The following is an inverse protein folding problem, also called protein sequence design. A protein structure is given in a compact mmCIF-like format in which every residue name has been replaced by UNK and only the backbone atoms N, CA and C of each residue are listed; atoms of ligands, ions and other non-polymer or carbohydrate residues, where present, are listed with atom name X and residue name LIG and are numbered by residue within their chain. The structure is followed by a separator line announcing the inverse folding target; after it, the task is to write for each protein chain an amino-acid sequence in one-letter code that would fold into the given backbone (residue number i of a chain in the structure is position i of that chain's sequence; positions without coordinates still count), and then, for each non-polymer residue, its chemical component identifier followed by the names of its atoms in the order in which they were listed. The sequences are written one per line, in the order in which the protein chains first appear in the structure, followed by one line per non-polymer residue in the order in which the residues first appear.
data_IF_760667279364
#
_entry.id   IF_760667279364
#
_cell.length_a   1.000
_cell.length_b   1.000
_cell.length_c   1.000
_cell.angle_alpha   90.00
_cell.angle_beta   90.00
_cell.angle_gamma   90.00
#
_symmetry.space_group_name_H-M   'P 1'
#
loop_
_entity.id
_entity.type
_entity.pdbx_description
1 polymer ?
#
# COMPACT_ATOMS: atom_id res chain seq x y z
N UNK A 1 3.56 -24.27 -11.40
CA UNK A 1 2.61 -24.50 -12.76
C UNK A 1 1.95 -23.32 -13.27
N UNK A 2 1.85 -22.57 -13.96
CA UNK A 2 1.56 -21.38 -14.68
C UNK A 2 0.53 -22.03 -14.66
N UNK A 3 -0.82 -22.16 -13.69
CA UNK A 3 -2.15 -22.00 -14.54
C UNK A 3 -2.29 -21.07 -15.27
N UNK A 4 -2.95 -21.70 -16.81
CA UNK A 4 -3.17 -20.79 -17.60
C UNK A 4 -4.56 -19.74 -16.92
N UNK A 5 -4.78 -18.47 -17.52
CA UNK A 5 -6.02 -17.70 -16.95
C UNK A 5 -7.44 -18.32 -17.51
N UNK A 6 -8.15 -18.35 -17.00
CA UNK A 6 -9.16 -19.03 -17.34
C UNK A 6 -10.07 -18.04 -18.87
N UNK A 7 -10.44 -18.58 -19.49
CA UNK A 7 -10.37 -17.28 -20.83
C UNK A 7 -11.51 -15.96 -20.41
N UNK A 8 -12.19 -16.11 -19.36
CA UNK A 8 -13.22 -15.30 -18.44
C UNK A 8 -12.26 -14.23 -18.01
N UNK A 9 -11.38 -14.57 -17.50
CA UNK A 9 -10.57 -13.79 -16.71
C UNK A 9 -9.71 -12.84 -17.55
N UNK A 10 -9.36 -13.58 -18.62
CA UNK A 10 -8.19 -12.40 -19.56
C UNK A 10 -8.86 -11.49 -20.15
N UNK A 11 -10.87 -12.11 -20.43
CA UNK A 11 -11.78 -10.67 -21.24
C UNK A 11 -11.87 -9.63 -20.33
N UNK A 12 -11.69 -10.60 -18.77
CA UNK A 12 -11.84 -9.43 -17.81
C UNK A 12 -10.95 -8.21 -17.72
N UNK A 13 -9.50 -8.70 -17.42
CA UNK A 13 -8.30 -7.83 -17.43
C UNK A 13 -8.25 -6.96 -18.85
N UNK A 14 -8.48 -7.51 -20.15
CA UNK A 14 -8.85 -6.99 -21.24
C UNK A 14 -9.61 -5.54 -20.95
N UNK A 15 -10.69 -5.61 -20.45
CA UNK A 15 -11.33 -4.20 -20.26
C UNK A 15 -11.29 -3.31 -19.28
N UNK A 16 -11.19 -4.21 -17.95
CA UNK A 16 -10.76 -2.96 -16.59
C UNK A 16 -9.48 -2.14 -16.29
N UNK A 17 -8.59 -2.97 -17.09
CA UNK A 17 -7.11 -1.67 -17.01
C UNK A 17 -7.16 -0.87 -18.23
N UNK A 18 -7.55 -0.67 -20.17
CA UNK A 18 -8.05 0.28 -20.45
C UNK A 18 -9.02 1.39 -19.75
N UNK A 19 -10.12 0.79 -19.04
CA UNK A 19 -10.87 1.46 -18.60
C UNK A 19 -10.63 2.82 -17.58
N UNK A 20 -9.94 1.59 -16.52
CA UNK A 20 -9.34 2.16 -15.38
C UNK A 20 -8.10 3.27 -15.37
N UNK A 21 -7.27 3.19 -16.81
CA UNK A 21 -6.39 4.16 -17.46
C UNK A 21 -6.55 4.90 -17.68
N UNK A 22 -8.10 4.77 -18.61
CA UNK A 22 -8.77 5.93 -19.25
C UNK A 22 -9.51 6.50 -18.34
N UNK A 23 -10.09 6.51 -17.41
CA UNK A 23 -10.26 6.86 -16.18
C UNK A 23 -9.65 7.72 -15.11
N UNK A 24 -8.55 7.19 -15.09
CA UNK A 24 -7.66 7.94 -14.26
C UNK A 24 -6.61 8.77 -15.28
N UNK A 25 -6.83 8.93 -16.10
CA UNK A 25 -6.22 10.04 -17.22
C UNK A 25 -7.03 11.28 -17.17
N UNK A 26 -8.56 10.83 -17.02
CA UNK A 26 -9.68 11.91 -16.77
C UNK A 26 -9.57 12.39 -15.63
N UNK A 27 -9.31 11.53 -14.55
CA UNK A 27 -9.23 12.34 -13.42
C UNK A 27 -8.16 13.09 -13.00
N UNK A 28 -7.09 12.58 -13.28
CA UNK A 28 -5.38 13.02 -13.10
C UNK A 28 -6.13 14.77 -14.09
N UNK A 29 -6.86 14.84 -15.27
CA UNK A 29 -6.81 16.19 -15.60
C UNK A 29 -7.50 17.29 -15.06
N UNK A 30 -8.51 16.52 -14.46
CA UNK A 30 -9.47 17.12 -12.98
C UNK A 30 -9.12 17.22 -11.89
N UNK A 31 -7.75 17.34 -11.89
CA UNK A 31 -6.77 17.03 -10.25
C UNK A 31 -7.36 17.01 -9.34
N UNK A 32 -7.73 15.48 -9.23
CA UNK A 32 -8.17 14.52 -8.34
C UNK A 32 -7.07 14.02 -7.57
N UNK A 33 -6.61 13.77 -6.61
CA UNK A 33 -5.98 13.47 -5.68
C UNK A 33 -6.04 12.19 -5.44
N UNK A 34 -4.92 11.38 -6.01
CA UNK A 34 -5.03 9.69 -5.87
C UNK A 34 -5.73 9.03 -7.43
N UNK A 35 -6.22 10.24 -8.23
CA UNK A 35 -6.89 9.33 -9.70
C UNK A 35 -6.53 8.49 -10.01
N UNK A 36 -5.04 7.71 -10.25
CA UNK A 36 -5.21 6.49 -10.44
C UNK A 36 -5.50 5.77 -9.72
N UNK A 37 -5.74 5.34 -8.00
CA UNK A 37 -6.31 4.70 -7.62
C UNK A 37 -7.32 4.79 -7.19
N UNK A 38 -8.13 5.91 -6.91
CA UNK A 38 -9.73 5.61 -7.42
C UNK A 38 -10.32 5.90 -8.83
N UNK A 39 -9.85 5.91 -9.72
CA UNK A 39 -10.01 5.51 -10.82
C UNK A 39 -10.04 3.52 -10.94
N UNK A 40 -9.02 2.92 -10.59
CA UNK A 40 -8.73 1.69 -10.43
C UNK A 40 -10.03 0.80 -9.61
N UNK A 41 -10.15 1.73 -8.19
CA UNK A 41 -11.25 0.81 -7.60
C UNK A 41 -12.53 1.19 -7.79
N UNK A 42 -12.82 1.98 -8.39
CA UNK A 42 -13.96 2.71 -9.37
C UNK A 42 -14.46 1.55 -10.08
N UNK A 43 -13.79 1.41 -11.30
CA UNK A 43 -14.09 0.30 -12.46
C UNK A 43 -13.76 -0.94 -12.04
N UNK A 44 -13.04 -1.29 -11.04
CA UNK A 44 -12.87 -2.67 -10.74
C UNK A 44 -13.86 -3.21 -9.76
N UNK A 45 -14.42 -2.12 -8.91
CA UNK A 45 -15.60 -2.54 -8.37
C UNK A 45 -17.30 -2.06 -8.99
N UNK A 46 -17.42 -1.02 -10.14
CA UNK A 46 -18.32 -1.50 -10.96
C UNK A 46 -18.30 -2.68 -11.97
N UNK A 47 -17.35 -3.18 -12.44
CA UNK A 47 -16.92 -4.65 -13.03
C UNK A 47 -17.46 -5.89 -12.04
N UNK A 48 -17.09 -5.96 -10.87
CA UNK A 48 -17.19 -6.90 -10.13
C UNK A 48 -19.08 -6.59 -9.34
N UNK A 49 -19.61 -5.48 -9.52
CA UNK A 49 -20.80 -5.34 -8.79
C UNK A 49 -21.71 -5.61 -9.96
N UNK A 50 -21.15 -5.45 -11.37
CA UNK A 50 -22.04 -6.00 -12.55
C UNK A 50 -21.70 -7.08 -13.64
N UNK A 51 -21.06 -8.30 -12.84
CA UNK A 51 -20.80 -9.20 -13.17
C UNK A 51 -20.44 -10.17 -11.91
N UNK A 52 -20.94 -9.89 -11.13
CA UNK A 52 -20.66 -10.69 -9.68
C UNK A 52 -19.66 -11.78 -9.85
N UNK A 53 -18.14 -11.24 -10.21
CA UNK A 53 -16.90 -12.35 -10.18
C UNK A 53 -16.46 -11.12 -9.76
N UNK A 54 -15.23 -11.76 -8.81
CA UNK A 54 -14.11 -11.47 -8.40
C UNK A 54 -13.10 -11.31 -9.30
N UNK A 55 -12.40 -10.12 -9.72
CA UNK A 55 -11.33 -10.72 -10.38
C UNK A 55 -10.43 -10.85 -9.58
N UNK A 56 -9.49 -12.25 -9.92
CA UNK A 56 -8.60 -12.49 -9.36
C UNK A 56 -7.20 -11.86 -9.94
N UNK A 57 -6.60 -11.34 -9.33
CA UNK A 57 -5.15 -10.68 -9.53
C UNK A 57 -4.07 -12.43 -8.83
N UNK A 58 -2.88 -11.86 -9.96
CA UNK A 58 -2.25 -12.94 -9.75
C UNK A 58 -1.05 -12.63 -8.48
N UNK A 59 -0.38 -13.40 -7.54
CA UNK A 59 0.01 -13.04 -6.09
C UNK A 59 1.31 -12.75 -6.80
N UNK A 60 1.84 -13.11 -8.22
CA UNK A 60 3.08 -12.42 -8.42
C UNK A 60 2.85 -10.75 -9.02
N UNK A 61 1.87 -10.45 -9.42
CA UNK A 61 1.95 -8.91 -9.67
C UNK A 61 1.66 -8.24 -8.45
N UNK A 62 0.98 -8.73 -7.53
CA UNK A 62 0.66 -8.02 -6.43
C UNK A 62 1.52 -7.90 -5.42
N UNK A 63 2.74 -8.94 -5.62
CA UNK A 63 3.90 -9.16 -4.84
C UNK A 63 4.67 -8.03 -5.51
N UNK A 64 4.99 -7.80 -7.06
CA UNK A 64 5.55 -6.91 -7.30
C UNK A 64 4.87 -5.46 -7.11
N UNK A 65 4.06 -4.92 -7.02
CA UNK A 65 3.03 -3.41 -6.97
C UNK A 65 3.82 -3.46 -5.66
N UNK A 66 3.57 -3.95 -4.18
CA UNK A 66 3.92 -3.80 -2.97
C UNK A 66 5.16 -4.10 -2.67
N UNK A 67 5.91 -4.10 -3.33
CA UNK A 67 7.57 -4.08 -3.84
C UNK A 67 7.91 -2.42 -3.98
N UNK A 68 7.40 -2.53 -5.00
CA UNK A 68 7.15 -0.68 -5.37
C UNK A 68 7.12 0.19 -4.67
N UNK A 69 6.13 0.07 -4.03
CA UNK A 69 5.62 1.14 -3.13
C UNK A 69 6.42 0.83 -1.87
N UNK A 70 7.01 0.08 -1.44
CA UNK A 70 7.94 -0.33 -0.26
C UNK A 70 9.51 0.23 -0.59
N UNK A 71 9.75 0.47 -1.66
CA UNK A 71 10.95 1.27 -2.37
C UNK A 71 10.69 2.55 -2.02
N UNK A 72 9.36 2.66 -2.64
CA UNK A 72 8.97 4.59 -3.26
C UNK A 72 8.54 4.95 -1.55
N UNK A 73 8.43 4.27 -0.25
CA UNK A 73 8.60 4.78 0.93
C UNK A 73 9.76 4.72 1.44
N UNK A 74 10.69 4.38 1.38
CA UNK A 74 12.02 3.85 1.64
C UNK A 74 12.83 5.03 1.33
N UNK A 75 12.67 5.70 -0.21
CA UNK A 75 13.35 6.26 -0.84
C UNK A 75 13.81 7.39 -0.05
N UNK A 76 12.88 8.35 0.32
CA UNK A 76 13.25 9.28 1.47
C UNK A 76 13.48 9.20 2.97
N UNK A 77 14.16 7.87 3.08
CA UNK A 77 14.80 7.41 4.69
C UNK A 77 15.85 7.58 4.59
N UNK A 78 16.21 6.92 3.13
CA UNK A 78 18.11 7.26 2.73
C UNK A 78 18.64 8.93 3.17
N UNK A 79 17.74 9.58 2.55
CA UNK A 79 18.36 11.19 2.31
C UNK A 79 18.57 11.40 4.16
N UNK A 80 18.19 10.74 5.15
CA UNK A 80 18.11 11.16 6.57
C UNK A 80 18.84 10.85 7.42
N UNK A 81 19.60 11.34 8.62
CA UNK A 81 20.90 10.84 9.08
C UNK A 81 20.07 10.00 10.09
N UNK A 82 20.84 8.76 10.38
CA UNK A 82 20.44 7.70 11.77
C UNK A 82 20.16 8.18 12.86
N UNK A 83 20.84 9.13 12.92
CA UNK A 83 20.42 9.48 14.56
C UNK A 83 18.81 10.39 14.54
N UNK A 84 18.38 11.02 13.17
CA UNK A 84 17.41 11.52 13.06
C UNK A 84 16.23 10.41 12.76
N UNK A 85 16.52 9.60 12.32
CA UNK A 85 15.73 7.87 12.04
C UNK A 85 15.36 7.44 13.58
N UNK A 86 16.30 7.50 14.72
CA UNK A 86 16.42 7.38 15.97
C UNK A 86 15.29 7.81 16.61
N UNK A 87 15.48 9.00 16.66
CA UNK A 87 14.40 9.75 17.12
C UNK A 87 12.71 10.07 16.81
N UNK A 88 12.45 9.50 15.47
CA UNK A 88 11.39 8.78 14.70
C UNK A 88 10.53 7.35 15.73
N UNK A 89 11.92 6.94 16.11
CA UNK A 89 10.99 5.34 16.71
C UNK A 89 10.45 5.25 18.01
N UNK A 90 10.53 6.18 18.80
CA UNK A 90 9.68 6.62 19.83
C UNK A 90 8.90 6.85 19.57
N UNK A 91 8.28 8.08 18.79
CA UNK A 91 6.99 8.39 18.17
C UNK A 91 6.17 7.76 17.22
N UNK A 92 6.94 7.29 16.85
CA UNK A 92 6.33 5.82 15.69
C UNK A 92 5.92 4.87 16.23
N UNK A 93 6.35 4.60 17.47
CA UNK A 93 6.01 3.03 18.40
C UNK A 93 4.78 3.34 19.11
N UNK A 94 4.48 4.66 19.35
CA UNK A 94 3.58 5.36 20.44
C UNK A 94 2.50 5.35 19.34
N UNK A 95 2.04 6.05 18.21
CA UNK A 95 1.79 6.24 17.35
C UNK A 95 1.01 5.04 16.36
N UNK A 96 1.57 3.71 16.72
CA UNK A 96 1.24 2.32 16.04
C UNK A 96 1.02 1.88 16.96
N UNK A 97 0.56 1.97 18.24
CA UNK A 97 0.06 1.43 19.77
C UNK A 97 -1.06 2.49 19.44
N UNK A 98 -1.08 3.19 19.52
CA UNK A 98 -2.31 4.75 19.54
C UNK A 98 -2.99 3.95 18.54
N UNK A 99 -2.65 3.92 17.11
CA UNK A 99 -3.89 3.61 15.93
C UNK A 99 -4.31 2.32 15.98
N UNK A 100 -3.62 1.13 16.82
CA UNK A 100 -4.34 -0.02 17.20
C UNK A 100 -5.41 0.05 18.01
N UNK A 101 -4.86 0.73 19.24
CA UNK A 101 -5.29 0.91 20.33
C UNK A 101 -6.98 1.81 20.19
N UNK A 102 -6.82 2.35 19.33
CA UNK A 102 -8.40 3.13 18.83
C UNK A 102 -8.83 2.11 17.77
N UNK A 103 -8.20 1.52 16.69
CA UNK A 103 -9.10 0.72 15.96
C UNK A 103 -9.85 -0.36 16.83
N UNK A 104 -9.34 -0.78 17.44
CA UNK A 104 -9.71 -1.81 18.86
C UNK A 104 -10.76 -1.18 19.59
N UNK A 105 -10.65 -0.03 20.33
CA UNK A 105 -11.81 0.46 20.86
C UNK A 105 -13.10 1.16 19.74
N UNK A 106 -12.90 1.36 18.88
CA UNK A 106 -13.98 1.50 17.45
C UNK A 106 -14.83 0.15 17.41
N UNK A 107 -13.97 -0.96 16.93
CA UNK A 107 -14.36 -2.53 16.84
C UNK A 107 -15.14 -2.74 17.84
N UNK A 108 -14.42 -2.38 19.14
CA UNK A 108 -15.56 -2.95 19.91
C UNK A 108 -16.91 -1.97 19.96
N UNK A 109 -16.50 -0.60 19.79
CA UNK A 109 -18.28 -0.11 20.25
C UNK A 109 -18.93 -0.52 18.71
N UNK A 110 -18.66 -0.81 17.35
CA UNK A 110 -19.25 -1.44 16.80
C UNK A 110 -19.80 -2.42 16.76
N UNK A 111 -18.97 -3.49 17.38
CA UNK A 111 -19.78 -5.01 17.53
C UNK A 111 -20.84 -4.42 19.04
N UNK A 112 -20.59 -3.65 19.84
CA UNK A 112 -21.74 -3.27 20.66
C UNK A 112 -22.88 -2.43 20.34
N UNK A 113 -22.80 -1.68 19.28
CA UNK A 113 -24.06 -0.76 19.07
C UNK A 113 -24.83 -1.73 17.57
N UNK A 114 -24.29 -2.50 17.19
CA UNK A 114 -24.45 -3.50 15.86
C UNK A 114 -24.47 -4.85 16.47
N UNK A 115 -26.04 -5.48 17.00
CA UNK A 115 -26.11 -6.83 17.13
C UNK A 115 -25.67 -7.82 15.76
N UNK A 116 -26.00 -7.65 14.62
CA UNK A 116 -25.86 -8.04 13.43
C UNK A 116 -24.37 -8.39 13.05
N UNK A 117 -23.20 -7.67 13.82
CA UNK A 117 -21.91 -7.34 13.42
C UNK A 117 -21.34 -7.95 14.68
N UNK A 118 -20.64 -9.41 14.19
CA UNK A 118 -19.80 -10.61 15.02
C UNK A 118 -18.66 -9.69 15.61
N UNK A 119 -17.88 -9.67 16.68
CA UNK A 119 -17.05 -9.40 17.29
C UNK A 119 -15.82 -9.37 16.20
N UNK A 120 -15.49 -10.72 15.49
CA UNK A 120 -14.36 -10.92 14.86
C UNK A 120 -14.35 -10.50 13.34
N UNK A 121 -15.73 -10.08 13.01
CA UNK A 121 -16.22 -9.17 12.31
C UNK A 121 -15.60 -7.46 12.26
N UNK A 122 -16.01 -7.39 13.34
CA UNK A 122 -15.80 -5.92 13.48
C UNK A 122 -14.26 -5.56 13.33
N UNK A 123 -13.89 -6.61 14.49
CA UNK A 123 -12.28 -6.43 15.00
C UNK A 123 -11.36 -6.19 13.41
N UNK A 124 -11.81 -7.68 12.13
CA UNK A 124 -11.00 -7.69 10.99
C UNK A 124 -11.35 -6.65 10.45
N UNK A 125 -12.54 -5.81 10.31
CA UNK A 125 -12.86 -4.53 9.44
C UNK A 125 -11.90 -3.29 10.03
N UNK A 126 -12.08 -3.68 11.44
CA UNK A 126 -11.67 -2.11 11.70
C UNK A 126 -9.92 -1.80 11.67
N UNK A 127 -8.77 -3.27 12.54
CA UNK A 127 -7.81 -3.55 12.91
C UNK A 127 -7.01 -2.69 11.76
N UNK A 128 -5.93 -1.94 11.59
CA UNK A 128 -5.21 -1.78 10.70
C UNK A 128 -4.41 -2.98 10.03
N UNK A 129 -4.39 -3.47 8.69
CA UNK A 129 -4.15 -4.03 8.05
C UNK A 129 -3.85 -4.60 6.75
N UNK A 130 -3.37 -6.08 6.28
CA UNK A 130 -3.38 -6.09 4.95
C UNK A 130 -5.04 -6.00 4.53
N UNK A 131 -5.16 -5.23 2.95
CA UNK A 131 -6.54 -5.61 2.31
C UNK A 131 -7.10 -7.23 1.62
N UNK A 132 -5.50 -7.29 1.77
CA UNK A 132 -5.43 -8.97 0.91
C UNK A 132 -5.59 -10.12 2.04
N UNK A 133 -4.82 -10.03 3.24
CA UNK A 133 -5.07 -10.71 4.21
C UNK A 133 -6.44 -10.78 5.45
N UNK A 134 -6.96 -10.19 5.24
CA UNK A 134 -7.69 -9.66 6.68
C UNK A 134 -9.58 -10.19 6.22
N UNK A 135 -9.71 -10.33 5.17
CA UNK A 135 -10.71 -10.99 4.59
C UNK A 135 -10.39 -12.38 4.36
N UNK A 136 -9.54 -13.36 4.20
CA UNK A 136 -8.85 -14.70 4.26
C UNK A 136 -9.29 -15.21 5.94
N UNK A 137 -8.79 -14.11 6.82
CA UNK A 137 -8.76 -14.63 7.80
C UNK A 137 -10.20 -14.48 8.61
N UNK A 138 -10.86 -13.43 7.96
CA UNK A 138 -12.07 -13.72 7.71
C UNK A 138 -13.47 -14.74 7.77
N UNK A 139 -12.86 -15.62 6.47
CA UNK A 139 -12.89 -16.61 6.12
C UNK A 139 -12.95 -18.00 7.25
N UNK A 140 -11.70 -18.00 7.40
CA UNK A 140 -11.47 -18.88 8.42
C UNK A 140 -11.90 -18.86 9.35
N UNK A 141 -12.30 -17.21 9.89
CA UNK A 141 -12.53 -17.24 11.58
C UNK A 141 -14.57 -17.65 11.25
N UNK A 142 -14.69 -17.35 10.12
CA UNK A 142 -16.56 -18.04 9.76
C UNK A 142 -17.00 -16.09 9.87
N UNK A 143 -16.32 -15.25 10.23
CA UNK A 143 -16.65 -13.77 9.84
C UNK A 143 -17.01 -13.37 8.49
N UNK A 144 -18.11 -12.36 8.64
CA UNK A 144 -18.74 -11.41 7.19
C UNK A 144 -17.45 -11.48 6.42
N UNK A 145 -17.11 -12.20 5.67
CA UNK A 145 -15.38 -11.39 4.60
C UNK A 145 -15.98 -10.44 3.43
N UNK A 146 -17.22 -9.90 3.06
CA UNK A 146 -17.39 -9.35 2.14
C UNK A 146 -17.60 -8.23 2.95
N UNK A 147 -18.02 -8.02 4.38
CA UNK A 147 -18.17 -6.69 4.45
C UNK A 147 -16.39 -6.29 5.30
N UNK A 148 -15.99 -7.55 5.48
CA UNK A 148 -14.56 -7.07 5.91
C UNK A 148 -13.70 -6.58 4.69
N UNK A 149 -14.07 -7.28 3.75
CA UNK A 149 -13.01 -6.62 2.36
C UNK A 149 -14.02 -4.82 1.99
N UNK A 150 -15.27 -4.95 1.97
CA UNK A 150 -15.75 -3.71 1.66
C UNK A 150 -14.95 -2.28 2.39
N UNK A 151 -14.95 -2.81 4.06
CA UNK A 151 -14.41 -1.68 4.61
C UNK A 151 -12.92 -1.69 4.34
N UNK A 152 -12.01 -2.60 4.45
CA UNK A 152 -10.97 -2.80 4.25
C UNK A 152 -10.53 -1.82 2.74
N UNK A 153 -11.51 -1.25 1.69
CA UNK A 153 -11.30 -0.74 0.37
C UNK A 153 -11.28 0.27 0.78
N UNK A 154 -12.83 0.34 1.24
CA UNK A 154 -13.24 1.81 1.41
C UNK A 154 -12.19 2.88 1.97
N UNK A 155 -11.73 2.07 3.84
CA UNK A 155 -10.50 2.74 4.63
C UNK A 155 -9.34 3.50 3.43
N UNK A 156 -8.87 2.58 2.13
CA UNK A 156 -7.46 2.86 1.63
C UNK A 156 -8.48 3.81 0.30
N UNK A 157 -9.65 3.90 0.40
CA UNK A 157 -10.13 4.96 -1.11
C UNK A 157 -10.41 6.63 -0.11
N UNK A 158 -11.12 6.47 0.81
CA UNK A 158 -11.12 7.39 1.81
C UNK A 158 -9.92 7.87 2.67
N UNK A 159 -8.71 7.30 2.90
CA UNK A 159 -7.29 7.71 3.19
C UNK A 159 -6.90 8.26 1.57
N UNK A 160 -6.33 7.35 0.63
CA UNK A 160 -6.42 8.06 -0.73
C UNK A 160 -6.69 9.35 -1.10
N UNK A 161 -7.70 10.04 -0.74
CA UNK A 161 -8.52 10.80 -1.09
C UNK A 161 -8.37 12.00 0.07
N UNK A 162 -8.99 11.90 0.93
CA UNK A 162 -8.25 12.66 2.24
C UNK A 162 -6.51 12.99 2.50
N UNK A 163 -5.83 12.00 2.31
CA UNK A 163 -4.56 12.54 3.06
C UNK A 163 -3.88 13.53 2.13
N UNK A 164 -4.21 13.83 0.50
CA UNK A 164 -3.24 14.40 -0.39
C UNK A 164 -3.72 16.46 0.72
N UNK A 165 -5.03 16.53 0.74
CA UNK A 165 -5.54 17.80 0.85
C UNK A 165 -5.57 17.98 2.94
N UNK A 166 -5.02 17.05 3.27
CA UNK A 166 -4.78 17.21 4.51
C UNK A 166 -3.29 17.33 4.62
N UNK A 167 -2.36 16.44 3.95
CA UNK A 167 -0.58 16.91 3.88
C UNK A 167 -0.74 18.41 3.70
N UNK A 168 -1.58 18.46 2.32
CA UNK A 168 -1.82 19.80 2.33
C UNK A 168 -1.58 21.01 3.13
N UNK A 169 -3.11 20.76 3.94
CA UNK A 169 -3.11 22.44 4.86
C UNK A 169 -1.83 21.83 6.57
N UNK A 170 -1.34 20.58 6.84
CA UNK A 170 -0.90 20.61 7.48
C UNK A 170 0.80 20.77 7.03
N UNK A 171 1.09 21.32 6.10
CA UNK A 171 2.60 21.69 5.51
C UNK A 171 2.72 23.27 5.54
N UNK A 172 3.75 23.68 6.05
CA UNK A 172 3.82 25.25 5.79
C UNK A 172 4.49 25.62 4.57
N UNK A 173 4.37 26.84 4.03
CA UNK A 173 4.13 27.35 2.73
C UNK A 173 5.95 26.84 2.74
N UNK A 174 6.81 27.02 3.24
CA UNK A 174 8.12 26.93 2.72
C UNK A 174 8.61 25.60 2.77
N UNK A 175 7.63 24.44 3.56
CA UNK A 175 8.53 23.58 3.48
C UNK A 175 8.88 22.52 1.99
N UNK A 176 10.15 22.54 2.12
CA UNK A 176 10.66 21.60 0.75
C UNK A 176 9.78 20.40 0.31
N UNK A 177 8.53 20.81 -0.43
CA UNK A 177 7.88 20.15 -0.50
C UNK A 177 8.46 18.77 -1.37
N UNK A 178 8.12 17.53 -0.83
CA UNK A 178 9.19 16.39 -0.83
C UNK A 178 9.86 16.08 -2.11
N UNK A 179 10.58 16.60 -2.99
CA UNK A 179 11.04 16.82 -4.07
C UNK A 179 11.24 14.93 -4.49
N UNK A 180 10.30 14.42 -4.89
CA UNK A 180 10.36 13.35 -5.71
C UNK A 180 12.12 13.64 -6.76
N UNK A 181 13.11 14.00 -5.92
CA UNK A 181 14.30 14.62 -6.57
C UNK A 181 14.57 13.68 -7.89
N UNK A 182 14.66 13.95 -8.96
CA UNK A 182 15.11 13.15 -10.17
C UNK A 182 15.91 12.41 -10.36
N UNK A 183 15.34 11.03 -9.90
CA UNK A 183 16.50 10.01 -9.58
C UNK A 183 16.66 9.32 -10.75
N UNK A 184 17.72 9.85 -11.11
CA UNK A 184 18.48 9.51 -12.63
C UNK A 184 18.06 8.17 -12.88
N UNK A 185 17.44 7.63 -13.90
CA UNK A 185 17.27 6.40 -14.05
C UNK A 185 18.57 5.80 -14.72
N UNK A 186 19.43 5.95 -14.29
CA UNK A 186 20.82 4.78 -14.18
C UNK A 186 20.58 3.64 -14.27
N UNK A 187 20.76 2.90 -15.49
CA UNK A 187 20.54 1.00 -15.49
C UNK A 187 21.17 0.56 -14.93
N UNK A 188 22.07 0.76 -13.93
CA UNK A 188 22.23 0.02 -12.90
C UNK A 188 21.48 0.11 -11.31
N UNK A 189 21.05 1.39 -11.36
CA UNK A 189 20.18 1.84 -10.08
C UNK A 189 18.60 1.48 -10.51
N UNK A 190 18.38 0.94 -11.89
CA UNK A 190 16.85 0.61 -12.36
C UNK A 190 17.06 -1.18 -12.15
N UNK A 191 18.33 -2.04 -12.60
CA UNK A 191 18.28 -3.36 -12.26
C UNK A 191 18.04 -3.53 -10.79
N UNK A 192 19.29 -2.70 -10.38
CA UNK A 192 18.95 -2.79 -7.93
C UNK A 192 17.72 -2.81 -7.64
N UNK A 193 17.06 -1.74 -8.13
CA UNK A 193 15.38 -1.23 -7.53
C UNK A 193 14.61 -2.64 -8.16
N UNK A 194 15.13 -2.99 -9.65
CA UNK A 194 13.92 -4.88 -10.39
C UNK A 194 14.72 -5.84 -8.81
N UNK A 195 16.45 -5.66 -8.91
CA UNK A 195 16.46 -6.74 -7.81
C UNK A 195 15.89 -6.80 -6.60
N UNK A 196 15.81 -5.79 -6.05
CA UNK A 196 15.45 -5.46 -4.97
C UNK A 196 13.87 -6.01 -4.36
N UNK A 197 13.08 -5.55 -5.46
CA UNK A 197 11.40 -5.54 -5.74
C UNK A 197 11.43 -7.09 -5.19
N UNK A 198 12.23 -8.30 -6.62
CA UNK A 198 12.12 -8.95 -6.38
C UNK A 198 12.67 -9.91 -5.49
N UNK A 199 13.79 -9.67 -4.84
CA UNK A 199 14.67 -10.14 -3.35
C UNK A 199 14.53 -10.03 -2.21
N UNK A 200 13.65 -8.45 -2.26
CA UNK A 200 13.29 -8.26 -0.96
C UNK A 200 12.19 -8.83 -0.01
N UNK A 201 11.45 -9.57 -0.76
CA UNK A 201 10.27 -10.51 -0.37
C UNK A 201 11.19 -11.84 0.44
N UNK A 202 11.88 -12.08 -0.30
CA UNK A 202 12.88 -13.44 -0.07
C UNK A 202 13.54 -12.84 1.10
N UNK A 203 14.45 -11.33 1.49
CA UNK A 203 14.65 -11.03 2.66
C UNK A 203 14.03 -10.69 3.56
N UNK A 204 12.61 -10.46 3.21
CA UNK A 204 11.85 -10.23 4.28
C UNK A 204 11.20 -11.22 4.72
N UNK A 205 10.97 -12.21 4.41
CA UNK A 205 10.65 -13.27 5.11
C UNK A 205 11.84 -14.51 5.92
N UNK A 206 13.22 -14.10 5.38
CA UNK A 206 13.87 -14.23 6.18
C UNK A 206 13.97 -13.99 7.53
N UNK A 207 14.21 -12.41 7.49
CA UNK A 207 13.67 -11.69 8.96
C UNK A 207 12.21 -11.63 9.55
N UNK A 208 11.78 -12.40 8.81
CA UNK A 208 9.89 -13.01 10.09
C UNK A 208 9.42 -11.58 10.13
N UNK A 209 9.76 -10.38 9.35
CA UNK A 209 9.30 -9.46 9.47
C UNK A 209 7.63 -9.23 8.79
N UNK A 210 6.90 -8.89 10.05
CA UNK A 210 5.10 -8.72 9.68
C UNK A 210 5.21 -7.88 8.13
N UNK A 211 4.66 -8.30 7.19
CA UNK A 211 4.60 -7.90 5.90
C UNK A 211 5.73 -7.51 5.20
N UNK A 212 6.61 -8.78 4.87
CA UNK A 212 7.84 -9.09 4.16
C UNK A 212 7.64 -8.76 2.79
N UNK A 213 6.67 -8.32 2.39
CA UNK A 213 6.42 -7.85 0.82
C UNK A 213 6.74 -5.69 0.72
N UNK A 214 6.32 -5.54 1.82
CA UNK A 214 6.67 -3.80 1.86
C UNK A 214 7.98 -3.61 2.47
N UNK A 215 8.09 -4.37 4.06
CA UNK A 215 9.89 -4.01 4.83
C UNK A 215 10.97 -4.39 4.19
N UNK A 216 10.83 -5.37 3.37
CA UNK A 216 11.84 -6.05 3.10
C UNK A 216 12.42 -5.24 2.02
N UNK A 217 11.73 -5.23 0.85
CA UNK A 217 11.93 -3.75 0.07
C UNK A 217 12.59 -2.81 0.11
N UNK A 218 12.04 -1.97 1.47
CA UNK A 218 12.30 -0.77 2.27
C UNK A 218 13.80 -1.07 2.77
N UNK A 219 13.75 -1.99 4.17
CA UNK A 219 14.94 -2.08 4.52
C UNK A 219 16.42 -2.06 3.26
N UNK A 220 16.22 -2.79 2.22
CA UNK A 220 17.14 -2.77 1.28
C UNK A 220 17.47 -2.06 0.63
N UNK A 221 16.26 -1.07 0.60
CA UNK A 221 16.40 0.55 -0.01
C UNK A 221 17.25 1.66 0.92
N UNK A 222 16.56 1.16 2.07
CA UNK A 222 17.61 2.30 3.37
C UNK A 222 18.83 2.08 2.71
N UNK A 223 19.25 -0.02 3.39
CA UNK A 223 20.48 -0.29 3.55
C UNK A 223 21.71 -0.07 2.25
N UNK A 224 20.92 0.10 0.92
CA UNK A 224 21.76 0.12 0.01
C UNK A 224 22.02 1.60 -0.55
N UNK A 225 21.38 2.70 0.33
CA UNK A 225 21.20 4.01 0.09
C UNK A 225 22.17 4.60 1.08
N UNK A 226 22.51 3.79 2.65
CA UNK A 226 23.27 4.18 3.54
C UNK A 226 24.92 3.60 3.19
N UNK A 227 24.68 2.68 2.14
CA UNK A 227 26.12 1.92 1.67
C UNK A 227 26.99 3.26 0.25
N UNK A 228 26.07 4.10 0.37
CA UNK A 228 26.19 4.83 -1.45
C UNK A 228 26.06 4.72 -2.54
N UNK A 229 25.38 3.18 -2.35
CA UNK A 229 25.86 2.36 -3.86
C UNK A 229 24.50 3.27 -4.72
N UNK A 230 23.28 3.52 -3.87
CA UNK A 230 22.28 4.47 -4.71
C UNK A 230 23.02 6.15 -4.79
N UNK A 231 23.40 6.00 -3.81
CA UNK A 231 23.20 8.09 -3.88
C UNK A 231 25.11 8.13 -4.27
N UNK A 232 25.24 7.82 -5.77
CA UNK A 232 26.36 8.11 -6.30
C UNK A 232 26.91 9.37 -5.88
N UNK A 233 28.00 9.40 -5.01
CA UNK A 233 28.97 10.52 -4.17
C UNK A 233 28.52 12.07 -4.35
N UNK A 234 27.28 12.58 -3.32
CA UNK A 234 27.56 14.00 -3.26
C UNK A 234 28.39 14.31 -2.33
N UNK A 235 30.07 14.38 -2.89
CA UNK A 235 30.74 14.94 -2.16
C UNK A 235 30.57 16.57 -2.43
N UNK A 236 29.78 17.03 -1.05
CA UNK A 236 29.41 18.71 -1.12
C UNK A 236 31.29 18.66 -0.41
N UNK A 237 31.75 19.23 -1.40
CA UNK A 237 33.28 20.07 -0.40
C UNK A 237 32.78 21.62 0.05
#
# INVERSE_FOLDING_TARGET
MVSLPDRSTAGAWALVVPLSTALGVVLSRAHVPAAWIVAAIAVSGAFALGRGQELRVNTHYYRFGRGIIGIMAGLPLVSMAPATLASFTLPGLLFSVLTVGCSLAVALALARAQKEVSRETAVLAMLPGGASTMPLIAREVGADYRFVALTQYLRLLVVSVTLPPVAHLLTPPDSPGAEQGAYRFRLGATVLILAIALGGDRVGRWLRLPASGVLGPLLLTVACGLDGTLAGRKSIA
#
